data_IF_852140245644
#
_entry.id   IF_852140245644
#
_cell.length_a   1.000
_cell.length_b   1.000
_cell.length_c   1.000
_cell.angle_alpha   90.00
_cell.angle_beta   90.00
_cell.angle_gamma   90.00
#
_symmetry.space_group_name_H-M   'P 1'
#
loop_
_entity.id
_entity.type
_entity.pdbx_description
1 polymer ?
#
# COMPACT_ATOMS: atom_id res chain seq x y z
N UNK A 1 -13.94 23.71 -77.86
CA UNK A 1 -12.42 23.52 -77.58
C UNK A 1 -12.25 23.81 -76.30
N UNK A 2 -12.69 24.70 -75.96
CA UNK A 2 -12.86 25.66 -74.52
C UNK A 2 -12.92 24.97 -73.19
N UNK A 3 -14.12 24.31 -73.37
CA UNK A 3 -14.92 23.33 -72.40
C UNK A 3 -14.35 22.10 -71.69
N UNK A 4 -13.05 21.48 -72.26
CA UNK A 4 -11.91 20.62 -71.59
C UNK A 4 -11.04 20.97 -70.60
N UNK A 5 -10.54 21.81 -70.95
CA UNK A 5 -9.15 22.79 -70.62
C UNK A 5 -9.73 23.22 -69.42
N UNK A 6 -11.27 24.22 -68.94
CA UNK A 6 -11.66 24.46 -67.67
C UNK A 6 -11.85 23.14 -67.03
N UNK A 7 -12.11 22.55 -67.35
CA UNK A 7 -12.44 20.83 -66.55
C UNK A 7 -11.41 20.30 -65.86
N UNK A 8 -10.35 20.00 -67.04
CA UNK A 8 -9.27 19.72 -66.17
C UNK A 8 -8.06 20.77 -65.30
N UNK A 9 -8.14 21.59 -65.43
CA UNK A 9 -7.54 22.97 -64.18
C UNK A 9 -8.69 22.64 -63.18
N UNK A 10 -10.00 22.73 -63.16
CA UNK A 10 -10.51 22.66 -62.21
C UNK A 10 -10.16 21.19 -61.58
N UNK A 11 -10.30 20.14 -61.66
CA UNK A 11 -10.07 18.76 -61.43
C UNK A 11 -8.70 18.42 -61.03
N UNK A 12 -7.34 19.86 -61.20
CA UNK A 12 -6.07 19.52 -60.86
C UNK A 12 -6.49 20.23 -59.50
N UNK A 13 -6.86 21.44 -59.73
CA UNK A 13 -6.84 22.03 -58.28
C UNK A 13 -7.51 21.36 -57.23
N UNK A 14 -8.60 20.75 -56.98
CA UNK A 14 -9.54 19.93 -56.45
C UNK A 14 -8.25 18.89 -55.88
N UNK A 15 -7.53 18.24 -56.94
CA UNK A 15 -6.58 17.09 -56.53
C UNK A 15 -5.65 17.87 -55.49
N UNK A 16 -5.03 19.32 -56.25
CA UNK A 16 -4.07 19.59 -55.36
C UNK A 16 -4.23 20.24 -53.81
N UNK A 17 -5.75 20.48 -53.87
CA UNK A 17 -6.48 20.60 -52.86
C UNK A 17 -6.21 19.58 -51.36
N UNK A 18 -6.90 18.17 -51.95
CA UNK A 18 -6.95 17.33 -51.10
C UNK A 18 -5.68 16.39 -50.90
N UNK A 19 -4.40 16.85 -51.76
CA UNK A 19 -2.90 16.11 -51.67
C UNK A 19 -2.66 17.15 -50.04
N UNK A 20 -2.93 18.56 -50.36
CA UNK A 20 -2.52 19.60 -49.04
C UNK A 20 -3.18 18.78 -48.05
N UNK A 21 -5.12 18.25 -48.00
CA UNK A 21 -5.39 18.04 -47.05
C UNK A 21 -4.75 16.92 -46.25
N UNK A 22 -4.15 15.72 -47.05
CA UNK A 22 -3.87 14.15 -47.02
C UNK A 22 -2.34 14.84 -46.42
N UNK A 23 -1.47 15.40 -46.60
CA UNK A 23 -0.29 15.90 -45.85
C UNK A 23 -0.09 16.37 -45.18
N UNK A 24 -1.51 17.25 -44.27
CA UNK A 24 -1.70 18.04 -43.13
C UNK A 24 -1.90 16.93 -41.98
N UNK A 25 -3.36 15.93 -42.74
CA UNK A 25 -3.91 14.77 -42.21
C UNK A 25 -2.50 13.82 -41.52
N UNK A 26 -1.53 13.48 -42.11
CA UNK A 26 -0.24 12.86 -42.27
C UNK A 26 0.82 13.09 -40.99
N UNK A 27 1.01 14.44 -41.24
CA UNK A 27 1.64 15.05 -39.97
C UNK A 27 1.07 15.28 -38.50
N UNK A 28 -0.32 15.59 -38.82
CA UNK A 28 -1.02 15.58 -37.71
C UNK A 28 -1.07 13.92 -36.91
N UNK A 29 -1.37 12.83 -37.59
CA UNK A 29 -0.63 11.28 -37.04
C UNK A 29 0.65 11.06 -36.69
N UNK A 30 1.25 11.63 -37.14
CA UNK A 30 2.79 11.68 -37.02
C UNK A 30 2.97 12.04 -35.83
N UNK A 31 2.34 13.04 -35.70
CA UNK A 31 2.37 13.62 -33.85
C UNK A 31 1.36 13.31 -32.78
N UNK A 32 0.80 12.55 -33.37
CA UNK A 32 -0.12 11.86 -31.91
C UNK A 32 0.60 10.66 -31.99
N UNK A 33 1.41 9.82 -33.09
CA UNK A 33 1.69 8.97 -32.48
C UNK A 33 3.27 8.31 -31.86
N UNK A 34 4.05 9.44 -32.15
CA UNK A 34 4.65 10.16 -31.48
C UNK A 34 4.28 10.54 -29.78
N UNK A 35 3.34 11.51 -29.74
CA UNK A 35 3.03 11.57 -28.37
C UNK A 35 2.47 10.28 -27.28
N UNK A 36 1.86 9.29 -28.62
CA UNK A 36 1.28 8.27 -27.80
C UNK A 36 2.28 7.23 -27.38
N UNK A 37 3.44 7.01 -28.07
CA UNK A 37 4.94 6.52 -27.72
C UNK A 37 5.10 6.89 -26.75
N UNK A 38 5.46 7.85 -26.38
CA UNK A 38 5.87 8.71 -24.91
C UNK A 38 5.24 8.65 -24.06
N UNK A 39 3.78 8.36 -24.40
CA UNK A 39 2.71 8.03 -23.08
C UNK A 39 3.37 6.71 -22.62
N UNK A 40 3.06 5.39 -23.62
CA UNK A 40 3.50 4.01 -23.05
C UNK A 40 4.86 3.73 -22.85
N UNK A 41 5.73 4.63 -22.85
CA UNK A 41 7.03 4.53 -22.35
C UNK A 41 6.75 5.07 -20.93
N UNK A 42 6.50 6.37 -20.92
CA UNK A 42 6.28 6.90 -19.73
C UNK A 42 5.24 5.72 -18.59
N UNK A 43 4.56 5.46 -19.19
CA UNK A 43 3.56 4.34 -18.39
C UNK A 43 4.38 3.01 -18.39
N UNK A 44 5.45 2.67 -18.83
CA UNK A 44 5.97 1.37 -18.65
C UNK A 44 7.09 1.61 -17.61
N UNK A 45 7.39 2.89 -17.73
CA UNK A 45 8.41 2.70 -16.80
C UNK A 45 8.05 2.85 -15.49
N UNK A 46 6.74 3.72 -14.80
CA UNK A 46 5.85 3.91 -13.77
C UNK A 46 5.44 2.49 -13.47
N UNK A 47 4.80 1.60 -14.57
CA UNK A 47 4.69 -0.10 -13.71
C UNK A 47 6.03 -0.45 -13.15
N UNK A 48 7.41 -0.51 -14.05
CA UNK A 48 8.13 -1.22 -13.91
C UNK A 48 8.79 -0.48 -11.96
N UNK A 49 8.47 0.78 -12.10
CA UNK A 49 8.95 1.43 -10.60
C UNK A 49 7.96 0.62 -9.53
N UNK A 50 6.88 0.98 -9.63
CA UNK A 50 5.94 -0.01 -9.08
C UNK A 50 6.27 -1.55 -8.68
N UNK A 51 6.87 -2.32 -9.72
CA UNK A 51 6.81 -3.63 -9.67
C UNK A 51 7.97 -3.89 -9.05
N UNK A 52 8.86 -3.08 -8.94
CA UNK A 52 10.45 -3.07 -8.06
C UNK A 52 10.09 -2.63 -6.62
N UNK A 53 9.26 -1.64 -6.41
CA UNK A 53 8.64 -1.31 -5.07
C UNK A 53 7.98 -1.90 -4.51
N UNK A 54 6.98 -3.03 -4.91
CA UNK A 54 6.36 -3.96 -4.39
C UNK A 54 6.78 -5.07 -4.21
N UNK A 55 8.50 -5.50 -4.87
CA UNK A 55 9.39 -6.69 -4.76
C UNK A 55 10.10 -6.43 -3.67
N UNK A 56 10.61 -4.88 -3.50
CA UNK A 56 11.24 -4.76 -2.09
C UNK A 56 10.40 -4.83 -0.64
N UNK A 57 9.44 -4.30 -1.27
CA UNK A 57 8.42 -4.54 0.11
C UNK A 57 7.94 -5.90 0.29
N UNK A 58 7.92 -6.78 -0.50
CA UNK A 58 7.81 -8.64 -0.13
C UNK A 58 9.10 -8.82 0.58
N UNK A 59 10.25 -8.51 0.43
CA UNK A 59 11.35 -8.20 0.44
C UNK A 59 11.54 -7.94 2.19
N UNK A 60 11.20 -6.99 2.01
CA UNK A 60 11.16 -6.69 3.82
C UNK A 60 10.30 -7.41 4.59
N UNK A 61 9.38 -7.36 4.07
CA UNK A 61 8.09 -8.42 5.00
C UNK A 61 8.00 -9.47 5.46
N UNK A 62 9.06 -10.16 4.46
CA UNK A 62 9.70 -11.98 4.25
C UNK A 62 9.98 -12.01 5.68
N UNK A 63 10.91 -11.66 6.81
CA UNK A 63 11.11 -11.86 7.83
C UNK A 63 10.23 -11.47 9.05
N UNK A 64 10.05 -12.33 9.92
CA UNK A 64 9.03 -12.18 11.07
C UNK A 64 9.66 -11.12 11.77
N UNK A 65 10.81 -10.59 11.74
CA UNK A 65 11.41 -9.39 12.69
C UNK A 65 10.57 -8.21 11.98
N UNK A 66 10.98 -8.21 10.50
CA UNK A 66 11.08 -7.19 9.52
C UNK A 66 9.29 -6.37 9.56
N UNK A 67 8.48 -7.78 9.70
CA UNK A 67 6.82 -7.62 9.79
C UNK A 67 6.36 -7.04 11.06
N UNK A 68 7.22 -7.44 12.18
CA UNK A 68 6.77 -6.90 13.59
C UNK A 68 7.41 -5.27 14.01
N UNK A 69 8.42 -5.06 13.12
CA UNK A 69 8.97 -3.54 13.30
C UNK A 69 7.85 -2.75 12.21
N UNK A 70 7.60 -3.08 11.25
CA UNK A 70 6.33 -2.51 10.52
C UNK A 70 5.77 -2.04 11.10
N UNK A 71 4.82 -3.42 11.55
CA UNK A 71 3.20 -3.19 12.54
C UNK A 71 3.67 -2.38 13.85
N UNK A 72 4.30 -2.15 14.54
CA UNK A 72 5.12 -1.02 15.45
C UNK A 72 4.82 0.29 14.67
N UNK A 73 5.72 0.33 13.54
CA UNK A 73 5.51 1.74 12.91
C UNK A 73 4.40 1.83 12.04
N UNK A 74 3.88 1.23 12.01
CA UNK A 74 2.06 1.45 11.63
C UNK A 74 1.28 2.08 12.99
N UNK A 75 1.75 1.23 13.73
CA UNK A 75 1.02 1.85 15.21
C UNK A 75 1.41 3.15 15.84
N UNK A 76 2.50 3.73 15.68
CA UNK A 76 3.16 4.91 15.95
C UNK A 76 2.56 5.79 14.90
N UNK A 77 2.78 5.63 13.57
CA UNK A 77 1.90 6.83 12.55
C UNK A 77 0.59 6.58 12.96
N UNK A 78 -0.08 6.29 13.03
CA UNK A 78 -1.69 6.50 13.59
C UNK A 78 -1.58 6.89 14.74
N UNK A 79 -0.64 6.42 16.08
CA UNK A 79 -0.97 7.44 17.27
C UNK A 79 -0.33 9.14 16.80
N UNK A 80 0.46 9.20 16.37
CA UNK A 80 0.92 10.74 15.68
C UNK A 80 -0.55 11.07 14.56
N UNK A 81 -0.60 10.66 14.18
CA UNK A 81 -1.83 10.83 13.29
C UNK A 81 -3.40 11.39 14.22
N UNK A 82 -3.14 10.45 15.31
CA UNK A 82 -4.64 10.98 16.39
C UNK A 82 -3.84 12.20 17.10
N UNK A 83 -2.70 12.83 16.96
CA UNK A 83 -2.61 14.19 17.69
C UNK A 83 -1.47 13.04 19.29
N UNK A 84 -1.36 12.14 19.41
CA UNK A 84 -0.80 11.80 20.52
C UNK A 84 0.75 11.77 20.01
N UNK A 85 1.52 12.21 21.26
CA UNK A 85 2.87 12.48 21.47
C UNK A 85 3.52 11.11 22.37
N UNK A 86 4.89 10.72 21.61
CA UNK A 86 5.32 10.23 22.26
C UNK A 86 5.87 10.94 23.91
N UNK A 87 6.06 10.60 24.46
CA UNK A 87 7.07 11.04 26.11
C UNK A 87 5.74 11.47 26.61
N UNK A 88 4.68 12.01 26.65
CA UNK A 88 3.38 12.88 26.85
C UNK A 88 2.79 11.71 27.00
N UNK A 89 1.68 11.54 26.26
CA UNK A 89 0.51 10.09 25.90
C UNK A 89 0.73 8.76 26.22
N UNK A 90 2.21 8.56 25.22
CA UNK A 90 2.68 7.19 25.26
C UNK A 90 4.34 7.44 25.64
N UNK A 91 4.91 6.19 25.45
CA UNK A 91 5.98 5.63 25.58
C UNK A 91 6.36 4.58 24.41
N UNK A 92 7.43 4.23 23.89
CA UNK A 92 7.51 3.03 23.23
C UNK A 92 8.37 2.37 23.89
N UNK A 93 8.27 0.98 24.05
CA UNK A 93 9.27 -0.46 24.71
C UNK A 93 9.19 -0.03 26.18
N UNK A 94 8.93 0.82 26.61
CA UNK A 94 8.94 1.53 28.32
C UNK A 94 9.16 0.15 28.81
N UNK A 95 9.91 -0.31 29.82
CA UNK A 95 10.00 -1.49 31.25
C UNK A 95 8.84 -1.62 31.46
N UNK A 96 7.95 -2.88 31.89
CA UNK A 96 6.76 -2.90 32.90
C UNK A 96 7.23 -4.05 33.43
N UNK A 97 7.95 -4.68 34.78
CA UNK A 97 8.03 -5.64 35.34
C UNK A 97 9.44 -6.26 34.80
N UNK A 98 8.77 -7.93 34.28
CA UNK A 98 9.62 -8.65 33.74
C UNK A 98 9.27 -8.57 31.91
N UNK A 99 8.74 -7.68 31.70
CA UNK A 99 8.45 -7.51 30.15
C UNK A 99 8.28 -6.37 29.40
N UNK A 100 8.38 -6.34 28.43
CA UNK A 100 8.60 -5.07 27.26
C UNK A 100 7.55 -4.70 26.69
N UNK A 101 6.57 -3.93 26.97
CA UNK A 101 5.41 -3.61 26.01
C UNK A 101 5.75 -3.21 24.32
N UNK A 102 5.36 -3.34 23.65
CA UNK A 102 5.80 -2.16 22.44
C UNK A 102 4.93 -0.59 22.90
N UNK A 103 4.03 -0.45 23.35
CA UNK A 103 3.88 0.89 23.76
C UNK A 103 3.12 0.73 25.16
N UNK A 104 3.42 2.10 25.58
CA UNK A 104 2.85 2.19 27.10
C UNK A 104 1.86 3.63 27.35
N UNK A 105 0.98 3.52 27.08
CA UNK A 105 -0.34 5.10 27.05
C UNK A 105 -0.04 5.55 28.79
N UNK A 106 0.07 6.54 28.72
CA UNK A 106 -0.23 7.79 29.84
C UNK A 106 -1.95 7.88 30.45
N UNK A 107 -2.45 7.23 31.22
CA UNK A 107 -3.56 7.57 31.50
C UNK A 107 -4.02 8.46 32.57
N UNK A 108 -4.86 9.28 33.09
CA UNK A 108 -5.34 10.01 34.24
C UNK A 108 -5.07 9.16 35.66
N UNK A 109 -4.88 9.71 37.07
CA UNK A 109 -4.62 9.57 37.55
C UNK A 109 -3.70 8.20 37.68
N UNK A 110 -2.17 8.34 37.23
CA UNK A 110 -1.16 7.97 37.40
C UNK A 110 -1.18 6.35 36.50
N UNK A 111 -2.64 6.10 35.80
CA UNK A 111 -2.74 4.72 35.43
C UNK A 111 -1.80 4.85 33.97
N UNK A 112 -1.52 3.40 33.89
CA UNK A 112 -0.77 3.16 32.50
C UNK A 112 -1.83 1.74 31.99
N UNK A 113 -1.73 1.93 30.25
CA UNK A 113 -2.14 0.53 29.61
C UNK A 113 -1.25 0.41 28.43
N UNK A 114 -0.30 -1.45 28.78
CA UNK A 114 0.45 -1.69 27.42
C UNK A 114 -0.38 -1.83 26.41
N UNK A 115 0.37 -2.12 25.48
CA UNK A 115 0.01 -2.47 24.27
C UNK A 115 0.71 -3.50 23.43
N UNK A 116 0.56 -4.42 23.02
CA UNK A 116 1.60 -5.32 21.95
C UNK A 116 1.22 -5.67 20.57
N UNK A 117 1.83 -5.14 20.01
CA UNK A 117 1.73 -5.38 18.45
C UNK A 117 1.63 -6.70 17.83
N UNK A 118 0.90 -6.56 17.76
CA UNK A 118 0.95 -8.55 16.83
C UNK A 118 0.26 -8.38 15.32
N UNK A 119 1.41 -8.70 14.33
CA UNK A 119 1.05 -8.17 13.18
C UNK A 119 0.79 -10.00 11.89
N UNK A 120 0.02 -10.55 11.98
CA UNK A 120 -0.07 -12.09 11.60
C UNK A 120 -0.04 -12.03 9.98
N UNK A 121 0.78 -11.31 9.48
CA UNK A 121 0.85 -11.22 7.75
C UNK A 121 0.47 -12.08 7.18
N UNK A 122 1.40 -13.41 7.21
CA UNK A 122 1.74 -14.43 6.78
C UNK A 122 0.64 -15.18 6.49
N UNK A 123 -0.58 -15.26 7.25
CA UNK A 123 -1.42 -16.30 7.31
C UNK A 123 -3.07 -15.43 6.88
N UNK A 124 -2.87 -13.89 7.37
CA UNK A 124 -3.89 -13.60 6.36
C UNK A 124 -3.23 -13.17 4.86
N UNK A 125 -2.24 -12.97 4.14
CA UNK A 125 -1.63 -12.99 3.22
C UNK A 125 -2.44 -14.13 2.28
N UNK A 126 -2.05 -15.14 3.15
CA UNK A 126 -2.58 -16.73 2.23
C UNK A 126 -3.91 -16.59 2.13
N UNK A 127 -4.69 -16.14 3.52
CA UNK A 127 -6.21 -15.86 3.16
C UNK A 127 -6.71 -15.57 2.24
N UNK A 128 -6.11 -14.21 2.17
CA UNK A 128 -6.96 -12.72 1.07
C UNK A 128 -6.45 -13.71 -0.12
N UNK A 129 -5.21 -13.98 -0.62
CA UNK A 129 -4.67 -14.76 -2.34
C UNK A 129 -5.31 -15.78 -2.62
N UNK A 130 -6.39 -16.35 -1.74
CA UNK A 130 -6.34 -18.22 -1.93
C UNK A 130 -8.06 -17.74 -2.68
N UNK A 131 -7.61 -18.34 -4.25
CA UNK A 131 -8.23 -18.81 -5.42
C UNK A 131 -9.90 -19.40 -4.93
N UNK A 132 -9.32 -20.38 -4.27
CA UNK A 132 -10.47 -21.19 -4.27
C UNK A 132 -11.21 -21.34 -2.70
N UNK A 133 -12.38 -21.32 -2.72
CA UNK A 133 -13.21 -21.61 -1.62
C UNK A 133 -13.03 -22.32 -0.54
N UNK A 134 -12.86 -23.43 -0.48
CA UNK A 134 -12.23 -24.31 0.14
C UNK A 134 -10.75 -23.95 0.81
N UNK A 135 -9.69 -23.55 -0.43
CA UNK A 135 -8.79 -23.34 0.18
C UNK A 135 -8.40 -21.67 1.32
N UNK A 136 -9.79 -21.06 0.91
CA UNK A 136 -9.79 -19.39 1.51
C UNK A 136 -10.43 -20.21 3.02
N UNK A 137 -11.05 -20.21 3.04
CA UNK A 137 -11.37 -21.12 4.23
C UNK A 137 -10.77 -21.89 5.47
N UNK A 138 -9.73 -22.90 4.76
CA UNK A 138 -9.06 -23.31 5.29
C UNK A 138 -7.88 -22.75 6.04
N UNK A 139 -7.33 -21.13 5.00
CA UNK A 139 -6.29 -20.59 5.68
C UNK A 139 -6.87 -19.23 6.50
N UNK A 140 -8.56 -19.14 6.13
CA UNK A 140 -9.53 -18.73 7.58
C UNK A 140 -9.40 -19.00 9.05
N UNK A 141 -9.31 -20.45 8.77
CA UNK A 141 -8.90 -21.18 10.14
C UNK A 141 -7.73 -20.94 10.79
N UNK A 142 -6.52 -21.12 9.80
CA UNK A 142 -5.30 -20.73 10.53
C UNK A 142 -4.91 -19.15 11.37
N UNK A 143 -5.54 -18.51 10.10
CA UNK A 143 -5.41 -17.11 10.48
C UNK A 143 -5.95 -16.61 11.97
N UNK A 144 -7.45 -17.19 12.07
CA UNK A 144 -8.28 -16.99 13.28
C UNK A 144 -7.19 -17.64 14.20
N UNK A 145 -6.59 -18.88 14.22
CA UNK A 145 -5.91 -19.52 15.14
C UNK A 145 -4.46 -18.94 15.74
N UNK A 146 -3.80 -18.58 14.35
CA UNK A 146 -2.58 -17.21 14.90
C UNK A 146 -2.72 -16.20 15.63
N UNK A 147 -4.38 -15.64 15.42
CA UNK A 147 -4.69 -14.87 15.89
C UNK A 147 -4.83 -15.00 17.52
N UNK A 148 -5.69 -15.99 17.95
CA UNK A 148 -5.84 -16.35 19.57
C UNK A 148 -4.56 -17.05 20.31
N UNK A 149 -3.68 -17.53 19.27
CA UNK A 149 -2.30 -17.70 19.70
C UNK A 149 -1.67 -16.65 20.05
N UNK A 150 -1.27 -15.96 19.23
CA UNK A 150 -1.04 -13.91 20.17
C UNK A 150 -1.79 -13.40 21.06
N UNK A 151 -3.48 -13.75 21.08
CA UNK A 151 -3.77 -13.24 22.46
C UNK A 151 -3.17 -14.22 23.83
N UNK A 152 -3.13 -15.46 23.46
CA UNK A 152 -2.79 -16.04 24.65
C UNK A 152 -1.50 -15.97 24.91
N UNK A 153 -0.40 -15.70 23.81
CA UNK A 153 1.30 -15.53 24.64
C UNK A 153 0.81 -14.24 25.27
N UNK A 154 0.27 -13.49 24.48
CA UNK A 154 0.08 -11.60 25.30
C UNK A 154 -0.75 -11.89 26.32
N UNK A 155 -1.80 -12.80 27.34
CA UNK A 155 -2.24 -12.86 28.46
C UNK A 155 -1.34 -13.67 28.92
N UNK A 156 -0.04 -14.24 28.98
CA UNK A 156 0.67 -14.89 29.60
C UNK A 156 1.85 -14.27 29.93
N UNK A 157 1.72 -12.69 29.50
CA UNK A 157 2.67 -12.03 29.96
C UNK A 157 2.39 -11.08 31.03
N UNK A 158 3.53 -10.63 31.89
CA UNK A 158 3.02 -9.07 32.84
C UNK A 158 3.19 -8.38 32.51
N UNK A 159 2.49 -7.58 32.10
CA UNK A 159 1.77 -6.61 31.10
C UNK A 159 0.79 -5.95 32.10
N UNK A 160 0.02 -6.68 32.46
CA UNK A 160 -1.07 -6.25 33.79
C UNK A 160 -0.60 -6.45 35.49
N UNK A 161 -0.14 -5.30 35.73
CA UNK A 161 0.28 -5.37 37.22
C UNK A 161 -0.38 -4.07 37.81
N UNK A 162 -1.55 -4.20 38.17
CA UNK A 162 -2.31 -3.18 39.57
C UNK A 162 -1.22 -2.44 40.35
N UNK A 163 -0.69 -3.24 40.84
CA UNK A 163 0.51 -2.38 41.92
C UNK A 163 1.38 -1.68 41.27
N UNK A 164 1.59 -1.27 40.29
CA UNK A 164 2.59 -0.66 38.94
C UNK A 164 1.78 0.26 38.16
N UNK A 165 0.49 0.53 38.83
CA UNK A 165 -0.54 1.15 38.18
C UNK A 165 -1.33 0.95 37.03
N UNK A 166 -0.88 -0.29 36.62
CA UNK A 166 -1.69 -0.78 35.13
C UNK A 166 -2.91 -0.82 35.55
N UNK A 167 -3.77 -0.72 34.29
CA UNK A 167 -5.14 -1.63 34.37
C UNK A 167 -5.32 -3.02 34.19
N UNK A 168 -6.27 -3.65 34.14
CA UNK A 168 -6.23 -4.60 34.15
C UNK A 168 -6.75 -5.66 32.92
N UNK A 169 -6.09 -4.80 31.92
CA UNK A 169 -6.28 -5.23 30.62
C UNK A 169 -5.10 -4.55 29.82
N UNK A 170 -4.84 -5.38 28.56
CA UNK A 170 -3.56 -4.85 27.14
C UNK A 170 -4.12 -4.63 26.43
N UNK A 171 -3.90 -3.56 25.13
CA UNK A 171 -4.60 -3.57 24.09
C UNK A 171 -3.59 -4.91 23.09
#
# INVERSE_FOLDING_TARGET
MKSSDGQLDQKKELIDQSLGEMKKKLEGLDKSTSELKGQVISSQKGIGDLAETTSQLQRVLSSSQARGQWGERMVEDILNFMGLVEGINFEKQAQAGEGRPDFTFNLPDEKRINMDVKFPLASYERYINAKLEEEREAHKKEFLKDVKNHIKTIAGREYVNPSEGTVDYVL
#
